data_IF_915338844113
#
_entry.id   IF_915338844113
#
_cell.length_a   1.000
_cell.length_b   1.000
_cell.length_c   1.000
_cell.angle_alpha   90.00
_cell.angle_beta   90.00
_cell.angle_gamma   90.00
#
_symmetry.space_group_name_H-M   'P 1'
#
loop_
_entity.id
_entity.type
_entity.pdbx_description
1 polymer ?
#
# COMPACT_ATOMS: atom_id res chain seq x y z
N UNK A 1 6.18 15.78 -8.84
CA UNK A 1 5.65 16.05 -8.18
C UNK A 1 4.84 14.89 -7.39
N UNK A 2 4.86 14.92 -5.80
CA UNK A 2 4.28 13.44 -5.39
C UNK A 2 2.72 13.68 -5.20
N UNK A 3 2.46 12.48 -5.05
CA UNK A 3 0.66 12.08 -5.10
C UNK A 3 0.42 12.34 -3.68
N UNK A 4 -0.83 13.20 -3.68
CA UNK A 4 -1.32 13.37 -2.45
C UNK A 4 -2.60 12.16 -2.53
N UNK A 5 -3.10 11.96 -1.08
CA UNK A 5 -4.18 11.49 -0.80
C UNK A 5 -5.48 11.79 -1.19
N UNK A 6 -6.30 10.91 -2.25
CA UNK A 6 -7.42 11.07 -2.89
C UNK A 6 -7.39 11.44 -4.37
N UNK A 7 -5.73 11.99 -5.02
CA UNK A 7 -5.66 11.84 -6.10
C UNK A 7 -5.76 11.03 -7.10
N UNK A 8 -6.31 10.87 -8.18
CA UNK A 8 -6.29 9.63 -9.00
C UNK A 8 -5.46 9.40 -9.57
N UNK A 9 -4.87 8.27 -9.92
CA UNK A 9 -3.81 7.33 -10.42
C UNK A 9 -3.63 7.92 -11.71
N UNK A 10 -2.63 8.67 -12.41
CA UNK A 10 -2.32 8.75 -13.82
C UNK A 10 -2.45 7.28 -14.35
N UNK A 11 -2.54 6.91 -15.47
CA UNK A 11 -3.08 5.86 -16.27
C UNK A 11 -1.66 6.05 -17.43
N UNK A 12 -0.94 4.46 -17.23
CA UNK A 12 0.07 4.27 -17.82
C UNK A 12 -0.05 2.65 -17.86
N UNK A 13 1.04 2.32 -18.97
CA UNK A 13 1.31 1.08 -19.34
C UNK A 13 3.01 0.82 -18.95
N UNK A 14 2.62 -0.64 -18.94
CA UNK A 14 4.32 -1.05 -18.97
C UNK A 14 4.64 -2.16 -18.91
N UNK A 15 5.80 -2.71 -19.24
CA UNK A 15 6.36 -4.11 -18.90
C UNK A 15 6.49 -4.95 -17.84
N UNK A 16 5.95 -5.34 -17.36
CA UNK A 16 6.10 -5.98 -15.68
C UNK A 16 7.18 -7.86 -16.12
N UNK A 17 7.70 -8.08 -15.18
CA UNK A 17 8.04 -9.59 -14.95
C UNK A 17 7.16 -10.76 -15.40
N UNK A 18 5.58 -10.23 -15.29
CA UNK A 18 4.61 -10.71 -15.30
C UNK A 18 3.87 -10.78 -17.22
N UNK A 19 4.77 -9.82 -17.79
CA UNK A 19 4.36 -9.44 -19.29
C UNK A 19 3.58 -8.20 -19.25
N UNK A 20 3.59 -7.58 -20.61
CA UNK A 20 2.78 -6.80 -20.71
C UNK A 20 1.11 -5.88 -19.80
N UNK A 21 1.26 -4.86 -18.92
CA UNK A 21 0.55 -4.17 -18.65
C UNK A 21 -0.46 -3.09 -18.82
N UNK A 22 -1.68 -2.97 -18.57
CA UNK A 22 -2.28 -1.28 -18.53
C UNK A 22 -2.84 -1.17 -16.80
N UNK A 23 -2.13 -0.31 -16.00
CA UNK A 23 -2.34 0.01 -14.77
C UNK A 23 -4.01 -0.35 -14.23
N UNK A 24 -4.59 -0.20 -15.37
CA UNK A 24 -6.31 0.21 -14.68
C UNK A 24 -7.00 -1.03 -15.25
N UNK A 25 -6.79 -2.09 -16.00
CA UNK A 25 -6.99 -3.05 -15.73
C UNK A 25 -6.33 -4.23 -15.00
N UNK A 26 -4.91 -3.80 -14.88
CA UNK A 26 -4.22 -4.72 -13.47
C UNK A 26 -4.81 -4.82 -12.17
N UNK A 27 -5.32 -2.98 -12.24
CA UNK A 27 -5.73 -2.81 -10.71
C UNK A 27 -7.33 -3.98 -10.29
N UNK A 28 -8.13 -3.40 -11.32
CA UNK A 28 -9.47 -4.15 -11.43
C UNK A 28 -10.26 -3.48 -10.49
N UNK A 29 -10.94 -3.88 -10.24
CA UNK A 29 -12.01 -3.88 -8.79
C UNK A 29 -11.32 -3.73 -7.01
N UNK A 30 -9.89 -4.36 -7.31
CA UNK A 30 -8.96 -4.84 -6.23
C UNK A 30 -8.47 -3.58 -6.01
N UNK A 31 -7.49 -3.31 -4.66
CA UNK A 31 -6.88 -2.51 -4.18
C UNK A 31 -5.08 -3.01 -4.28
N UNK A 32 -4.37 -1.82 -4.50
CA UNK A 32 -2.62 -2.17 -4.99
C UNK A 32 -1.72 -1.52 -4.01
N UNK A 33 -0.85 -2.21 -3.53
CA UNK A 33 0.34 -1.60 -2.86
C UNK A 33 1.48 -1.13 -4.39
N UNK A 34 1.89 -0.06 -4.44
CA UNK A 34 2.44 0.03 -5.30
C UNK A 34 3.71 1.23 -4.70
N UNK A 35 5.11 0.52 -4.96
CA UNK A 35 6.39 1.05 -4.20
C UNK A 35 7.44 0.97 -5.39
N UNK A 36 8.54 1.78 -4.69
CA UNK A 36 9.65 2.19 -5.80
C UNK A 36 10.81 1.35 -4.98
N UNK A 37 11.40 0.48 -5.42
CA UNK A 37 12.65 -0.06 -4.88
C UNK A 37 14.17 0.38 -6.13
N UNK A 38 15.23 -0.33 -5.10
CA UNK A 38 16.15 -0.43 -5.71
C UNK A 38 16.93 -1.38 -5.60
N UNK A 39 17.52 -2.35 -7.00
CA UNK A 39 18.25 -3.57 -6.57
C UNK A 39 19.67 -3.19 -6.33
N UNK A 40 20.51 -4.59 -5.84
CA UNK A 40 21.97 -4.51 -4.93
C UNK A 40 21.95 -3.35 -3.87
N UNK A 41 20.80 -3.52 -3.30
CA UNK A 41 20.79 -2.73 -1.73
C UNK A 41 19.95 -3.28 -0.29
N UNK A 42 20.80 -3.06 0.51
CA UNK A 42 20.62 -4.20 1.57
C UNK A 42 19.61 -3.74 2.42
N UNK A 43 19.17 -2.49 2.15
CA UNK A 43 17.37 -1.98 2.80
C UNK A 43 16.60 -2.84 1.91
N UNK A 44 16.84 -2.63 0.79
CA UNK A 44 15.71 -2.98 -0.20
C UNK A 44 15.53 -4.70 -0.28
N UNK A 45 16.86 -4.76 0.36
CA UNK A 45 16.96 -6.99 0.30
C UNK A 45 16.51 -6.82 0.90
N UNK A 46 16.34 -6.45 2.49
CA UNK A 46 15.61 -7.01 4.13
C UNK A 46 13.72 -6.51 3.79
N UNK A 47 13.33 -5.27 2.53
CA UNK A 47 12.20 -4.96 2.57
C UNK A 47 11.24 -6.19 1.54
N UNK A 48 12.29 -6.76 0.47
CA UNK A 48 11.79 -7.65 -0.81
C UNK A 48 11.46 -8.45 0.51
N UNK A 49 12.20 -8.98 1.43
CA UNK A 49 12.17 -10.40 2.32
C UNK A 49 10.95 -10.44 2.92
N UNK A 50 10.77 -9.14 3.70
CA UNK A 50 9.59 -9.11 4.44
C UNK A 50 8.18 -8.77 3.92
N UNK A 51 8.07 -8.31 2.97
CA UNK A 51 7.18 -8.25 1.57
C UNK A 51 6.62 -9.56 1.25
N UNK A 52 7.94 -10.64 0.92
CA UNK A 52 7.56 -11.61 0.37
C UNK A 52 6.81 -12.81 1.43
N UNK A 53 7.34 -12.84 2.95
CA UNK A 53 6.66 -13.34 3.63
C UNK A 53 5.14 -12.52 4.03
N UNK A 54 4.78 -11.34 3.95
CA UNK A 54 3.38 -10.82 3.84
C UNK A 54 2.60 -10.65 2.64
N UNK A 55 3.01 -11.22 1.42
CA UNK A 55 2.80 -11.10 -0.25
C UNK A 55 1.06 -11.70 0.11
N UNK A 56 0.63 -13.30 0.43
CA UNK A 56 -0.20 -13.56 0.76
C UNK A 56 -1.34 -13.26 1.60
N UNK A 57 -0.75 -12.64 2.74
CA UNK A 57 -1.93 -11.70 3.15
C UNK A 57 -2.36 -10.67 2.61
N UNK A 58 -1.30 -9.41 1.72
CA UNK A 58 -2.06 -8.42 1.14
C UNK A 58 -3.17 -9.58 -0.21
N UNK A 59 -2.43 -10.30 -0.98
CA UNK A 59 -3.76 -10.81 -1.53
C UNK A 59 -4.80 -11.33 -1.15
N UNK A 60 -4.67 -11.73 0.37
CA UNK A 60 -5.91 -12.30 0.88
C UNK A 60 -6.84 -10.88 1.14
N UNK A 61 -6.45 -9.35 1.42
CA UNK A 61 -6.93 -8.40 1.58
C UNK A 61 -7.31 -7.87 0.33
N UNK A 62 -7.41 -8.86 -0.54
CA UNK A 62 -7.75 -8.22 -1.79
C UNK A 62 -6.50 -6.93 -2.90
N UNK A 63 -5.73 -7.04 -2.12
CA UNK A 63 -4.60 -5.70 -2.73
C UNK A 63 -3.33 -6.57 -3.53
N UNK A 64 -3.40 -6.21 -4.90
CA UNK A 64 -2.38 -6.30 -5.59
C UNK A 64 -1.02 -6.11 -5.06
N UNK A 65 0.18 -6.29 -5.66
CA UNK A 65 1.40 -5.67 -5.23
C UNK A 65 2.57 -5.52 -6.03
N UNK A 66 2.98 -3.92 -6.59
CA UNK A 66 3.70 -3.63 -7.60
C UNK A 66 4.89 -2.79 -7.18
N UNK A 67 6.40 -3.72 -7.56
CA UNK A 67 7.11 -2.96 -7.52
C UNK A 67 7.90 -2.16 -9.08
N UNK A 68 8.00 -0.98 -8.43
CA UNK A 68 8.74 0.01 -9.44
C UNK A 68 10.42 0.14 -9.20
N UNK A 69 11.05 -0.01 -10.21
CA UNK A 69 12.74 0.09 -10.23
C UNK A 69 13.23 1.06 -11.49
N UNK A 70 13.92 2.13 -10.99
CA UNK A 70 14.69 2.25 -12.65
C UNK A 70 16.39 1.89 -12.93
N UNK A 71 16.04 0.43 -11.99
CA UNK A 71 17.49 -0.23 -12.58
C UNK A 71 17.72 -1.25 -13.27
N UNK A 72 18.05 -1.56 -14.15
CA UNK A 72 18.31 -2.38 -15.34
C UNK A 72 18.08 -4.06 -15.32
N UNK A 73 16.98 -4.23 -16.14
CA UNK A 73 16.52 -6.03 -16.03
C UNK A 73 16.92 -6.83 -15.64
N UNK A 74 18.15 -6.75 -16.37
CA UNK A 74 19.63 -7.72 -15.87
C UNK A 74 20.03 -7.66 -14.56
N UNK A 75 20.05 -6.46 -13.79
CA UNK A 75 20.49 -6.17 -12.56
C UNK A 75 19.58 -6.55 -11.64
N UNK A 76 18.12 -5.96 -12.14
CA UNK A 76 17.09 -6.72 -11.19
C UNK A 76 17.06 -8.35 -11.22
N UNK A 77 17.22 -9.23 -12.42
CA UNK A 77 17.35 -10.49 -12.28
C UNK A 77 18.49 -10.87 -11.29
N UNK A 78 19.44 -10.57 -11.67
CA UNK A 78 20.67 -11.08 -10.54
C UNK A 78 20.63 -10.69 -9.38
N UNK A 79 19.55 -9.67 -8.95
CA UNK A 79 19.70 -9.41 -7.54
C UNK A 79 18.55 -10.47 -6.84
N UNK A 80 17.77 -10.81 -7.91
CA UNK A 80 16.22 -11.71 -7.49
C UNK A 80 17.21 -12.88 -7.10
N UNK A 81 17.74 -13.24 -8.08
CA UNK A 81 18.52 -14.81 -8.16
C UNK A 81 19.85 -14.75 -6.71
N UNK A 82 20.22 -13.61 -6.18
CA UNK A 82 21.06 -13.22 -5.08
C UNK A 82 20.03 -13.66 -4.13
N UNK A 83 18.78 -12.64 -3.76
CA UNK A 83 18.17 -13.06 -2.58
C UNK A 83 17.20 -14.39 -2.44
N UNK A 84 17.35 -15.42 -3.63
CA UNK A 84 16.60 -16.63 -3.62
C UNK A 84 17.68 -17.16 -2.52
N UNK A 85 19.18 -17.62 -2.99
CA UNK A 85 19.99 -18.14 -2.76
C UNK A 85 20.27 -17.72 -1.29
N UNK A 86 20.76 -16.32 -0.99
CA UNK A 86 20.86 -16.10 0.22
C UNK A 86 19.71 -16.09 1.22
N UNK A 87 18.88 -15.45 0.99
CA UNK A 87 17.58 -15.27 1.73
C UNK A 87 16.44 -16.10 1.58
N UNK A 88 16.31 -17.32 0.75
CA UNK A 88 15.12 -18.01 0.37
C UNK A 88 14.10 -17.03 0.08
N UNK A 89 14.40 -15.79 -0.73
CA UNK A 89 13.32 -14.71 -0.85
C UNK A 89 12.71 -15.33 -2.14
N UNK A 90 11.41 -15.49 -2.97
CA UNK A 90 11.26 -15.73 -4.15
C UNK A 90 10.23 -14.95 -4.52
N UNK A 91 10.36 -13.80 -4.82
CA UNK A 91 8.98 -12.16 -4.90
C UNK A 91 8.17 -12.73 -5.91
N UNK A 92 6.73 -13.37 -5.93
CA UNK A 92 6.21 -13.60 -7.15
C UNK A 92 5.20 -12.56 -7.40
N UNK A 93 5.15 -11.30 -6.88
CA UNK A 93 4.14 -10.10 -7.15
C UNK A 93 4.72 -9.35 -8.35
N UNK A 94 4.33 -8.18 -9.04
CA UNK A 94 4.87 -7.59 -9.94
C UNK A 94 5.76 -6.58 -10.27
N UNK A 95 6.91 -6.35 -10.86
CA UNK A 95 7.74 -5.54 -11.07
C UNK A 95 8.10 -4.65 -12.19
N UNK A 96 8.22 -3.92 -12.20
CA UNK A 96 8.24 -2.99 -13.49
C UNK A 96 9.56 -2.59 -13.37
N UNK A 97 10.22 -2.67 -14.37
CA UNK A 97 12.29 -2.37 -14.57
C UNK A 97 12.10 -1.09 -15.77
N UNK A 98 11.93 0.56 -15.03
CA UNK A 98 11.69 1.33 -16.00
C UNK A 98 12.98 2.06 -16.19
N UNK A 99 14.62 1.99 -16.54
CA UNK A 99 14.99 2.74 -16.44
C UNK A 99 15.63 4.33 -17.42
N UNK A 100 14.36 4.21 -18.23
CA UNK A 100 14.10 5.68 -18.80
C UNK A 100 13.45 6.77 -17.39
N UNK A 101 12.63 5.78 -16.70
CA UNK A 101 11.82 7.04 -14.78
C UNK A 101 10.76 7.29 -15.82
N UNK A 102 9.71 6.99 -16.56
CA UNK A 102 8.64 7.23 -17.27
C UNK A 102 7.32 7.38 -16.53
N UNK A 103 7.25 5.65 -16.14
CA UNK A 103 6.38 5.35 -15.13
C UNK A 103 6.92 6.15 -13.61
N UNK A 104 7.99 6.32 -13.10
CA UNK A 104 8.59 6.73 -11.68
C UNK A 104 8.07 8.16 -12.18
N UNK A 105 8.30 9.17 -12.95
CA UNK A 105 8.51 10.58 -12.78
C UNK A 105 6.73 10.39 -12.92
N UNK A 106 6.21 9.86 -13.66
CA UNK A 106 4.55 10.05 -13.82
C UNK A 106 4.13 10.08 -12.27
N UNK A 107 4.35 8.83 -11.34
CA UNK A 107 3.68 8.53 -10.34
C UNK A 107 4.66 9.12 -8.93
N UNK A 108 5.86 10.34 -9.31
CA UNK A 108 6.11 11.07 -8.51
C UNK A 108 7.02 10.67 -7.63
N UNK A 109 7.74 9.30 -8.14
CA UNK A 109 8.31 8.54 -7.26
C UNK A 109 10.25 9.06 -7.66
N UNK A 110 10.25 9.76 -8.22
CA UNK A 110 11.92 10.39 -8.26
C UNK A 110 12.11 11.55 -7.62
N UNK A 111 13.15 11.38 -6.70
CA UNK A 111 13.78 12.34 -5.75
C UNK A 111 14.58 13.69 -6.87
N UNK A 112 13.70 14.75 -6.32
CA UNK A 112 14.06 15.80 -6.70
C UNK A 112 14.92 16.78 -7.02
N UNK A 113 15.93 16.06 -5.74
CA UNK A 113 17.22 16.22 -4.81
C UNK A 113 18.59 16.14 -6.11
N UNK A 114 18.09 14.58 -6.56
CA UNK A 114 19.23 13.97 -7.34
C UNK A 114 19.92 14.19 -8.33
N UNK A 115 20.98 14.48 -8.61
CA UNK A 115 22.00 14.52 -9.81
C UNK A 115 21.83 13.77 -10.94
N UNK A 116 21.43 12.51 -10.96
CA UNK A 116 20.88 11.45 -11.84
C UNK A 116 19.63 11.03 -11.35
N UNK A 117 18.33 10.24 -11.83
CA UNK A 117 17.44 9.54 -11.75
C UNK A 117 17.72 8.47 -10.48
N UNK A 118 17.04 8.95 -9.84
CA UNK A 118 17.35 8.07 -8.93
C UNK A 118 15.76 7.96 -7.77
N UNK A 119 15.21 7.06 -6.66
CA UNK A 119 14.02 6.89 -7.23
C UNK A 119 13.77 7.17 -5.14
N UNK A 120 13.00 8.02 -4.62
CA UNK A 120 12.33 8.28 -2.89
C UNK A 120 12.14 6.47 -2.65
N UNK A 121 12.37 6.08 -1.44
CA UNK A 121 11.66 5.05 -0.93
C UNK A 121 10.48 5.82 -0.48
N UNK A 122 9.53 5.13 -1.36
CA UNK A 122 8.05 6.15 -1.65
C UNK A 122 7.16 4.31 -1.93
N UNK A 123 5.98 4.57 -1.22
CA UNK A 123 4.86 3.10 -1.30
C UNK A 123 3.45 4.09 -1.10
N UNK A 124 2.83 3.93 -1.96
CA UNK A 124 1.13 4.07 -2.27
C UNK A 124 0.25 2.98 -1.78
N UNK A 125 -0.86 2.74 -1.11
CA UNK A 125 -2.07 2.06 -0.78
C UNK A 125 -3.11 2.89 -2.43
N UNK A 126 -3.19 2.12 -3.49
CA UNK A 126 -4.49 2.98 -4.18
C UNK A 126 -5.50 1.74 -4.26
N UNK A 127 -6.77 2.66 -4.40
CA UNK A 127 -7.78 2.53 -3.59
C UNK A 127 -8.53 1.40 -5.15
N UNK A 128 -9.71 0.62 -5.38
CA UNK A 128 -10.61 0.66 -6.27
C UNK A 128 -10.76 1.22 -7.25
N UNK A 129 -10.90 2.52 -6.86
CA UNK A 129 -11.32 3.57 -8.20
C UNK A 129 -9.88 4.04 -8.79
N UNK A 130 -8.99 3.94 -8.34
CA UNK A 130 -7.29 4.64 -8.79
C UNK A 130 -7.53 5.30 -8.02
N UNK A 131 -7.72 6.12 -6.87
CA UNK A 131 -6.74 7.13 -5.86
C UNK A 131 -6.28 6.77 -5.09
N UNK A 132 -5.35 7.47 -4.47
CA UNK A 132 -4.01 7.10 -3.54
C UNK A 132 -4.86 7.49 -2.27
N UNK A 133 -4.65 6.19 -1.50
CA UNK A 133 -5.46 6.35 -0.06
C UNK A 133 -4.65 6.65 0.79
N UNK A 134 -3.45 5.90 0.81
CA UNK A 134 -2.18 6.26 1.74
C UNK A 134 -0.94 6.40 0.81
N UNK A 135 -0.14 7.57 1.14
CA UNK A 135 1.18 7.71 0.93
C UNK A 135 2.23 7.75 1.91
N UNK A 136 3.19 7.14 1.63
CA UNK A 136 4.76 6.71 2.70
C UNK A 136 5.56 7.32 1.98
N UNK A 137 6.38 7.90 2.57
CA UNK A 137 7.56 8.37 1.89
C UNK A 137 9.18 8.36 2.97
N UNK A 138 9.56 7.44 2.97
CA UNK A 138 11.17 7.23 3.65
C UNK A 138 12.47 7.93 3.08
N UNK A 139 12.88 7.95 4.07
CA UNK A 139 14.66 7.92 3.63
C UNK A 139 15.27 7.24 2.97
N UNK A 140 16.18 7.04 1.98
CA UNK A 140 16.85 5.38 1.54
C UNK A 140 17.48 5.14 2.61
N UNK A 141 17.78 5.71 3.45
CA UNK A 141 18.46 5.05 4.63
C UNK A 141 17.48 4.09 5.79
N UNK A 142 15.94 4.30 5.54
CA UNK A 142 15.28 3.48 6.53
C UNK A 142 14.35 2.53 5.97
N UNK A 143 13.96 1.48 5.97
CA UNK A 143 13.31 0.14 5.53
C UNK A 143 11.99 0.88 5.72
N UNK A 144 10.87 0.69 5.09
CA UNK A 144 9.70 0.88 5.37
C UNK A 144 9.20 -0.40 6.22
N UNK A 145 8.18 -0.07 6.85
CA UNK A 145 7.21 -1.32 7.38
C UNK A 145 6.44 -1.98 6.78
N UNK A 146 6.41 -3.03 6.47
CA UNK A 146 5.25 -3.70 5.58
C UNK A 146 4.29 -4.63 6.86
N UNK A 147 4.24 -4.30 7.42
CA UNK A 147 3.14 -4.63 8.34
C UNK A 147 2.43 -3.48 8.79
N UNK A 148 3.14 -2.50 8.74
CA UNK A 148 1.87 -1.35 9.09
C UNK A 148 1.32 -0.65 7.56
N UNK A 149 2.61 -0.59 6.45
CA UNK A 149 0.98 -0.52 5.16
C UNK A 149 0.47 -1.97 5.33
N UNK A 150 0.42 -3.52 5.44
CA UNK A 150 -0.86 -4.07 5.92
C UNK A 150 -1.53 -3.76 6.48
N UNK A 151 -1.30 -3.44 7.81
CA UNK A 151 -2.14 -3.06 8.84
C UNK A 151 -3.00 -1.76 8.37
N UNK A 152 -2.19 -0.48 7.43
CA UNK A 152 -3.47 0.82 7.42
C UNK A 152 -4.17 0.10 5.84
N UNK A 153 -3.77 -0.92 5.07
CA UNK A 153 -4.27 -1.48 3.82
C UNK A 153 -5.80 -1.90 4.90
N UNK A 154 -6.03 -2.72 5.41
CA UNK A 154 -7.03 -2.85 6.91
C UNK A 154 -7.78 -1.97 6.98
N UNK A 155 -7.13 -1.03 7.87
CA UNK A 155 -7.76 0.45 8.04
C UNK A 155 -8.49 1.19 7.38
N UNK A 156 -8.12 1.24 6.14
CA UNK A 156 -8.47 2.15 5.10
C UNK A 156 -10.04 1.08 4.39
N UNK A 157 -9.72 -0.30 4.37
CA UNK A 157 -10.64 -0.49 3.53
C UNK A 157 -12.20 -0.94 4.79
N UNK A 158 -11.71 -1.09 5.67
CA UNK A 158 -12.59 -0.99 6.58
C UNK A 158 -13.22 0.24 7.12
N UNK A 159 -12.46 1.56 6.88
CA UNK A 159 -13.16 2.88 6.37
C UNK A 159 -13.57 3.25 5.52
N UNK A 160 -13.56 2.96 4.76
CA UNK A 160 -14.22 2.79 3.08
C UNK A 160 -15.15 2.42 2.76
N UNK A 161 -15.59 1.19 3.68
CA UNK A 161 -16.43 0.11 3.64
C UNK A 161 -18.13 0.43 4.71
N UNK A 162 -17.74 0.99 5.76
CA UNK A 162 -18.05 0.92 7.20
C UNK A 162 -17.64 2.66 7.63
N UNK A 163 -18.58 2.84 8.02
CA UNK A 163 -18.94 4.46 8.65
C UNK A 163 -18.11 4.56 10.23
N UNK A 164 -16.60 4.40 10.01
CA UNK A 164 -16.14 3.97 11.23
C UNK A 164 -14.94 4.89 10.83
N UNK A 165 -13.97 4.91 12.22
CA UNK A 165 -12.47 5.31 11.94
C UNK A 165 -12.29 4.79 13.13
N UNK A 166 -10.56 4.33 12.82
CA UNK A 166 -9.42 3.22 13.58
C UNK A 166 -8.39 4.29 14.40
N UNK A 167 -8.19 3.90 15.32
CA UNK A 167 -7.50 4.77 15.98
C UNK A 167 -6.15 4.81 16.08
N UNK A 168 -4.83 5.54 16.11
CA UNK A 168 -3.64 5.64 16.36
C UNK A 168 -3.07 4.40 16.36
N UNK A 169 -3.28 3.02 17.15
CA UNK A 169 -2.59 1.89 17.25
C UNK A 169 -3.35 1.23 17.26
N UNK A 170 -4.57 1.33 16.23
CA UNK A 170 -5.50 0.14 16.05
C UNK A 170 -4.48 -0.67 15.23
N UNK A 171 -5.07 -2.06 15.86
CA UNK A 171 -4.94 -3.68 14.92
C UNK A 171 -6.35 -4.32 14.64
N UNK A 172 -5.94 -5.39 13.62
CA UNK A 172 -7.48 -5.85 13.35
C UNK A 172 -8.30 -6.38 14.42
N UNK A 173 -9.70 -6.43 14.44
CA UNK A 173 -10.57 -6.87 15.21
C UNK A 173 -10.57 -6.10 16.98
N UNK A 174 -9.81 -4.65 17.00
CA UNK A 174 -9.72 -3.83 17.61
C UNK A 174 -11.38 -2.88 17.88
N UNK A 175 -11.86 -2.28 18.98
CA UNK A 175 -12.52 -1.04 18.76
C UNK A 175 -12.46 0.25 18.14
N UNK A 176 -13.37 0.69 17.10
CA UNK A 176 -13.19 1.55 16.64
C UNK A 176 -13.82 2.65 16.66
N UNK A 177 -13.34 3.90 16.24
CA UNK A 177 -14.50 5.34 16.65
C UNK A 177 -16.08 5.27 15.78
N UNK A 178 -17.29 6.15 16.14
CA UNK A 178 -17.79 6.59 15.38
C UNK A 178 -17.18 8.13 14.83
N UNK A 179 -17.61 8.42 13.50
CA UNK A 179 -17.17 10.00 13.37
C UNK A 179 -18.45 10.88 14.15
N UNK A 180 -17.70 12.08 14.30
CA UNK A 180 -18.96 13.19 15.34
C UNK A 180 -20.21 13.24 14.17
N UNK A 181 -20.18 13.11 13.15
CA UNK A 181 -20.60 13.41 12.07
C UNK A 181 -22.11 12.41 11.97
N UNK A 182 -21.70 11.18 12.82
CA UNK A 182 -23.67 10.24 12.70
C UNK A 182 -24.08 10.41 14.22
N UNK A 183 -25.00 10.67 13.62
CA UNK A 183 -26.20 11.23 15.05
C UNK A 183 -26.24 9.87 15.80
N UNK A 184 -26.58 10.12 17.07
CA UNK A 184 -26.26 8.83 18.48
C UNK A 184 -27.45 8.11 17.60
N UNK A 185 -28.81 8.16 17.85
CA UNK A 185 -29.64 7.63 17.23
C UNK A 185 -29.32 6.54 16.22
N UNK A 186 -28.92 6.99 15.25
CA UNK A 186 -28.28 6.43 14.14
C UNK A 186 -27.16 5.32 13.90
N UNK A 187 -26.29 5.86 15.22
CA UNK A 187 -25.00 5.07 15.52
C UNK A 187 -25.72 3.86 16.28
N UNK A 188 -26.68 3.61 17.08
CA UNK A 188 -27.14 2.91 17.85
C UNK A 188 -27.80 1.64 17.19
N UNK A 189 -28.92 2.07 15.78
CA UNK A 189 -29.62 1.15 15.34
C UNK A 189 -28.10 0.98 14.22
N UNK A 190 -27.26 1.58 13.54
CA UNK A 190 -26.31 0.52 12.94
C UNK A 190 -25.65 -0.38 13.87
N UNK A 191 -25.37 0.09 15.30
CA UNK A 191 -24.39 -0.99 16.23
C UNK A 191 -25.10 -1.61 17.20
N UNK A 192 -26.31 -2.62 16.71
CA UNK A 192 -27.02 -3.10 18.29
C UNK A 192 -25.99 -3.61 19.15
N UNK A 193 -25.15 -4.07 18.89
CA UNK A 193 -23.97 -4.83 19.95
C UNK A 193 -23.46 -3.68 20.84
N UNK A 194 -24.09 -2.44 20.58
CA UNK A 194 -23.23 -1.37 21.83
C UNK A 194 -22.65 -0.20 21.37
N UNK A 195 -23.13 0.80 21.73
CA UNK A 195 -22.17 2.31 21.52
C UNK A 195 -21.67 2.88 22.99
N UNK A 196 -20.23 2.77 23.20
CA UNK A 196 -19.45 3.04 24.05
C UNK A 196 -19.66 4.43 24.06
N UNK A 197 -20.11 5.64 24.74
CA UNK A 197 -19.90 7.28 24.80
C UNK A 197 -19.31 7.97 26.28
N UNK A 198 -18.36 8.14 25.60
CA UNK A 198 -17.44 8.70 26.73
C UNK A 198 -17.60 10.11 26.26
N UNK A 199 -17.76 10.80 25.47
CA UNK A 199 -18.08 11.98 25.00
C UNK A 199 -18.56 12.03 23.88
N UNK A 200 -19.71 13.54 23.30
CA UNK A 200 -20.46 13.62 22.38
C UNK A 200 -18.67 13.15 20.73
N UNK A 201 -17.87 13.45 21.09
CA UNK A 201 -16.95 13.02 20.20
C UNK A 201 -16.13 12.12 20.06
N UNK A 202 -16.43 11.62 21.38
CA UNK A 202 -15.33 10.19 21.29
C UNK A 202 -16.68 8.74 21.53
N UNK A 203 -16.83 8.66 20.92
CA UNK A 203 -18.02 7.40 20.84
C UNK A 203 -17.08 6.01 20.67
N UNK A 204 -17.19 4.93 21.39
CA UNK A 204 -16.33 3.96 20.47
C UNK A 204 -17.40 2.67 20.35
N UNK A 205 -17.11 2.04 19.15
CA UNK A 205 -17.97 0.22 19.21
C UNK A 205 -17.18 -0.67 18.81
N UNK A 206 -17.39 -2.04 18.84
CA UNK A 206 -16.56 -3.03 18.36
C UNK A 206 -16.77 -2.89 17.03
N UNK A 207 -15.34 -3.33 16.71
CA UNK A 207 -15.00 -3.57 14.93
C UNK A 207 -16.27 -4.01 14.47
N UNK A 208 -17.29 -3.43 13.27
CA UNK A 208 -18.25 -4.39 12.56
C UNK A 208 -17.49 -5.19 11.82
N UNK A 209 -18.00 -6.44 11.54
CA UNK A 209 -17.52 -7.48 10.75
C UNK A 209 -18.49 -7.43 9.61
N UNK A 210 -18.42 -7.67 8.37
CA UNK A 210 -18.89 -7.91 7.10
C UNK A 210 -20.35 -8.90 7.67
N UNK A 211 -21.33 -8.73 7.39
CA UNK A 211 -22.26 -9.34 7.25
C UNK A 211 -23.04 -10.26 6.22
N UNK A 212 -22.00 -11.58 6.21
CA UNK A 212 -21.89 -12.44 5.34
C UNK A 212 -24.06 -12.65 4.93
#
# INVERSE_FOLDING_TARGET
>A
MTLSVGTLLPEFEAVSNQGPMNFADWLGDGWALVFAFKSMSPTCSTEFVALDQLHAEFERCGARVLGISVDPQDMVSAWLEDLREMLECTPTFALINDPAGEVPALLGLLDPHASSPSLLRSAYLIAPDRRVAITLTYPVTNGRNFSEILRTLKAVQLTASKRVATSSTWTEGEPVMLPPSLAQDKAEQMYPAGVQVLRPYLRIVAQPVEQS
#
